data_IF_181739334520
#
_entry.id   IF_181739334520
#
_cell.length_a   1.000
_cell.length_b   1.000
_cell.length_c   1.000
_cell.angle_alpha   90.00
_cell.angle_beta   90.00
_cell.angle_gamma   90.00
#
_symmetry.space_group_name_H-M   'P 1'
#
loop_
_entity.id
_entity.type
_entity.pdbx_description
1 polymer ?
#
# COMPACT_ATOMS: atom_id res chain seq x y z
N UNK A 1 21.71 6.04 -28.57
CA UNK A 1 21.83 5.00 -28.40
C UNK A 1 21.45 4.16 -27.37
N UNK A 2 20.20 4.43 -26.17
CA UNK A 2 20.24 4.04 -24.84
C UNK A 2 20.26 2.54 -25.00
N UNK A 3 21.87 2.05 -24.35
CA UNK A 3 22.27 0.54 -24.03
C UNK A 3 21.46 0.28 -22.87
N UNK A 4 20.36 -0.86 -22.80
CA UNK A 4 20.00 -1.42 -21.92
C UNK A 4 20.73 -2.74 -21.04
N UNK A 5 21.33 -2.95 -19.99
CA UNK A 5 21.09 -3.57 -19.56
C UNK A 5 21.37 -5.16 -19.89
N UNK A 6 22.65 -5.58 -20.62
CA UNK A 6 22.52 -7.06 -20.99
C UNK A 6 21.45 -8.48 -20.66
N UNK A 7 21.52 -8.23 -18.38
CA UNK A 7 21.19 -8.53 -17.40
C UNK A 7 19.51 -8.68 -17.32
N UNK A 8 19.19 -6.95 -18.11
CA UNK A 8 17.73 -6.71 -17.29
C UNK A 8 17.05 -7.95 -18.56
N UNK A 9 16.03 -8.60 -17.65
CA UNK A 9 14.81 -9.15 -18.52
C UNK A 9 13.88 -8.60 -17.88
N UNK A 10 12.70 -8.99 -18.89
CA UNK A 10 11.36 -8.02 -18.90
C UNK A 10 10.75 -8.54 -18.20
N UNK A 11 10.12 -8.50 -17.42
CA UNK A 11 9.09 -9.30 -16.11
C UNK A 11 7.99 -9.68 -16.69
N UNK A 12 7.61 -10.99 -16.28
CA UNK A 12 6.46 -11.85 -17.40
C UNK A 12 5.36 -11.67 -15.70
N UNK A 13 4.02 -11.99 -15.79
CA UNK A 13 3.18 -11.83 -14.82
C UNK A 13 3.47 -12.31 -14.13
N UNK A 14 4.52 -13.60 -14.56
CA UNK A 14 4.32 -14.59 -12.94
C UNK A 14 5.58 -14.06 -12.16
N UNK A 15 6.62 -13.49 -12.81
CA UNK A 15 8.09 -12.77 -11.84
C UNK A 15 6.99 -11.62 -10.95
N UNK A 16 6.08 -10.79 -11.89
CA UNK A 16 5.90 -9.18 -11.39
C UNK A 16 4.74 -10.04 -10.09
N UNK A 17 4.02 -11.21 -10.21
CA UNK A 17 3.11 -11.34 -9.05
C UNK A 17 4.04 -12.23 -8.18
N UNK A 18 5.00 -13.27 -8.47
CA UNK A 18 5.31 -14.59 -7.30
C UNK A 18 6.61 -13.52 -6.81
N UNK A 19 7.62 -12.91 -7.12
CA UNK A 19 8.55 -12.14 -6.84
C UNK A 19 8.67 -10.47 -6.80
N UNK A 20 8.36 -9.64 -7.84
CA UNK A 20 8.62 -7.94 -7.29
C UNK A 20 7.38 -7.67 -6.44
N UNK A 21 5.93 -7.67 -6.64
CA UNK A 21 4.92 -7.76 -5.78
C UNK A 21 5.24 -8.32 -4.10
N UNK A 22 5.68 -9.29 -3.61
CA UNK A 22 5.69 -9.65 -2.33
C UNK A 22 6.57 -8.66 -2.16
N UNK A 23 8.11 -8.79 -2.76
CA UNK A 23 9.26 -7.88 -2.35
C UNK A 23 8.71 -6.11 -2.33
N UNK A 24 7.92 -5.53 -3.16
CA UNK A 24 7.47 -4.28 -2.83
C UNK A 24 6.39 -3.60 -1.79
N UNK A 25 5.72 -4.97 -1.90
CA UNK A 25 4.41 -4.72 -0.56
C UNK A 25 5.95 -5.24 0.79
N UNK A 26 6.40 -5.93 1.00
CA UNK A 26 7.38 -6.29 2.38
C UNK A 26 7.71 -4.56 2.56
N UNK A 27 8.60 -4.13 1.70
CA UNK A 27 9.29 -2.97 1.85
C UNK A 27 8.48 -1.66 2.03
N UNK A 28 7.23 -1.64 1.78
CA UNK A 28 6.31 -0.90 1.87
C UNK A 28 5.53 -1.03 3.51
N UNK A 29 5.33 -2.02 3.68
CA UNK A 29 4.83 -2.70 4.97
C UNK A 29 5.65 -2.64 6.20
N UNK A 30 7.21 -2.68 6.07
CA UNK A 30 8.21 -2.49 6.37
C UNK A 30 8.20 -0.92 7.00
N UNK A 31 8.13 0.32 5.53
CA UNK A 31 8.11 1.45 6.07
C UNK A 31 7.29 1.86 6.33
N UNK A 32 5.74 1.45 6.65
CA UNK A 32 5.25 1.95 6.97
C UNK A 32 4.54 1.46 8.77
N UNK A 33 4.87 0.28 8.88
CA UNK A 33 5.69 -0.29 10.37
C UNK A 33 6.42 1.02 11.12
N UNK A 34 7.35 1.21 10.76
CA UNK A 34 8.47 2.18 11.35
C UNK A 34 7.92 4.13 10.69
N UNK A 35 7.39 4.10 10.28
CA UNK A 35 6.10 5.56 10.67
C UNK A 35 5.16 5.14 11.63
N UNK A 36 4.59 4.33 11.83
CA UNK A 36 3.64 4.07 12.97
C UNK A 36 3.85 4.24 14.26
N UNK A 37 5.53 3.39 14.08
CA UNK A 37 6.47 3.70 15.58
C UNK A 37 6.67 4.59 15.88
N UNK A 38 7.40 5.67 14.91
CA UNK A 38 7.52 7.27 14.96
C UNK A 38 6.98 8.40 15.14
N UNK A 39 5.45 8.37 14.30
CA UNK A 39 4.15 9.00 14.97
C UNK A 39 3.79 9.07 16.32
N UNK A 40 3.78 9.90 16.76
CA UNK A 40 3.20 10.19 18.45
C UNK A 40 1.81 10.22 18.45
N UNK A 41 0.92 10.47 16.99
CA UNK A 41 -0.43 10.69 16.93
C UNK A 41 -0.91 9.91 15.80
N UNK A 42 -1.76 8.83 15.81
CA UNK A 42 -2.26 8.23 14.58
C UNK A 42 -3.78 8.41 14.50
N UNK A 43 -4.57 8.87 13.47
CA UNK A 43 -5.75 8.66 13.10
C UNK A 43 -6.15 7.72 12.09
N UNK A 44 -7.53 7.04 12.14
CA UNK A 44 -7.63 5.88 11.62
C UNK A 44 -9.20 6.24 10.90
N UNK A 45 -9.04 6.21 9.72
CA UNK A 45 -10.55 6.04 8.73
C UNK A 45 -11.28 4.91 8.98
N UNK A 46 -12.06 4.69 8.97
CA UNK A 46 -13.24 3.21 8.34
C UNK A 46 -13.80 3.62 7.03
N UNK A 47 -13.83 3.39 5.91
CA UNK A 47 -14.70 3.82 5.15
C UNK A 47 -15.79 2.00 4.70
N UNK A 48 -16.78 2.38 4.94
CA UNK A 48 -17.35 0.57 4.43
C UNK A 48 -18.23 1.47 3.18
N UNK A 49 -18.18 1.10 1.86
CA UNK A 49 -19.38 0.80 0.77
C UNK A 49 -19.75 -0.30 0.12
N UNK A 50 -20.58 -0.45 0.33
CA UNK A 50 -22.32 -1.22 -0.02
C UNK A 50 -22.71 -1.03 -1.31
N UNK A 51 -22.25 -1.89 -2.74
CA UNK A 51 -22.85 -1.58 -3.83
C UNK A 51 -24.41 -2.22 -3.91
N UNK A 52 -25.30 -1.87 -4.99
CA UNK A 52 -26.77 -2.88 -5.11
C UNK A 52 -26.37 -3.94 -5.77
N UNK A 53 -25.27 -4.11 -6.02
CA UNK A 53 -24.79 -5.56 -6.29
C UNK A 53 -24.41 -6.50 -5.56
N UNK A 54 -24.38 -5.79 -4.46
CA UNK A 54 -24.56 -7.09 -2.88
C UNK A 54 -22.67 -7.24 -3.09
N UNK A 55 -22.11 -5.99 -3.46
CA UNK A 55 -20.32 -6.00 -3.10
C UNK A 55 -20.32 -4.95 -2.07
N UNK A 56 -20.07 -5.29 -0.83
CA UNK A 56 -19.44 -4.92 0.21
C UNK A 56 -18.05 -4.42 0.05
N UNK A 57 -17.88 -3.40 0.50
CA UNK A 57 -16.29 -3.41 0.39
C UNK A 57 -16.08 -2.46 1.46
N UNK A 58 -14.88 -2.58 2.30
CA UNK A 58 -13.99 -1.93 3.30
C UNK A 58 -12.82 -1.43 2.75
N UNK A 59 -12.48 -0.04 3.16
CA UNK A 59 -11.16 0.70 3.47
C UNK A 59 -10.94 0.84 4.86
N UNK A 60 -9.19 0.68 5.57
CA UNK A 60 -8.97 1.71 6.47
C UNK A 60 -7.75 2.35 6.28
N UNK A 61 -7.57 3.54 6.03
CA UNK A 61 -6.88 4.25 6.02
C UNK A 61 -6.05 4.79 7.22
N UNK A 62 -5.14 4.91 7.26
CA UNK A 62 -3.80 5.82 8.55
C UNK A 62 -3.61 7.37 8.33
N UNK A 63 -4.13 8.05 9.16
CA UNK A 63 -3.67 9.55 9.09
C UNK A 63 -2.28 9.94 10.41
N UNK A 64 -1.66 10.48 9.94
CA UNK A 64 -0.82 11.03 10.78
C UNK A 64 -0.07 12.56 9.95
N UNK A 65 0.52 12.85 10.91
CA UNK A 65 1.15 14.41 10.46
C UNK A 65 2.41 13.95 10.79
N UNK A 66 3.55 14.08 9.35
CA UNK A 66 5.23 14.46 9.75
C UNK A 66 5.79 15.42 10.28
N UNK A 67 7.06 15.14 10.00
CA UNK A 67 7.46 15.67 10.84
C UNK A 67 8.09 17.26 10.46
N UNK A 68 7.31 17.44 8.92
CA UNK A 68 7.22 18.90 7.96
C UNK A 68 5.97 19.36 8.32
N UNK A 69 5.00 18.70 9.17
CA UNK A 69 3.73 19.73 9.41
C UNK A 69 2.95 19.02 8.92
N UNK A 70 2.82 18.41 7.87
CA UNK A 70 2.52 17.86 6.24
C UNK A 70 1.18 16.51 6.90
N UNK A 71 0.15 16.80 6.72
CA UNK A 71 -1.00 15.32 7.11
C UNK A 71 -0.69 14.39 5.94
N UNK A 72 -0.39 13.04 6.05
CA UNK A 72 0.14 11.75 5.06
C UNK A 72 -0.85 11.28 5.59
N UNK A 73 -1.40 10.49 4.74
CA UNK A 73 -2.16 9.34 4.65
C UNK A 73 -1.67 7.95 3.93
N UNK A 74 -2.22 6.91 4.52
CA UNK A 74 -1.75 5.49 3.96
C UNK A 74 -2.79 4.64 3.94
N UNK A 75 -3.06 3.48 2.90
CA UNK A 75 -4.07 3.04 3.35
C UNK A 75 -3.90 1.41 3.49
N UNK A 76 -4.37 1.22 5.12
CA UNK A 76 -3.42 0.32 5.52
C UNK A 76 -4.62 -1.30 4.71
N UNK A 77 -5.70 -1.27 4.88
CA UNK A 77 -6.59 -2.37 4.45
C UNK A 77 -7.48 -1.84 3.15
N UNK A 78 -7.77 -3.00 2.18
CA UNK A 78 -8.96 -2.54 1.45
C UNK A 78 -9.39 -4.39 1.42
N UNK A 79 -10.55 -4.32 1.28
CA UNK A 79 -11.39 -5.66 1.04
C UNK A 79 -12.49 -5.70 1.04
N UNK A 80 -12.93 -6.70 0.63
CA UNK A 80 -14.53 -7.57 -0.37
C UNK A 80 -15.20 -7.96 0.89
N UNK A 81 -16.02 -7.59 1.15
CA UNK A 81 -17.16 -8.50 2.55
C UNK A 81 -18.76 -8.83 1.34
N UNK A 82 -17.76 -10.04 0.49
CA UNK A 82 -18.64 -11.05 -0.49
C UNK A 82 -18.41 -11.25 -1.05
#
# INVERSE_FOLDING_TARGET
>A
MLTVDPKFRIPCCRSITNEYLPKIYNQIMNKLKNTCLAAGFISLTFDGCADRRVRAFYAITMHYVDQTGQLRAHLLAYNHIS
#
